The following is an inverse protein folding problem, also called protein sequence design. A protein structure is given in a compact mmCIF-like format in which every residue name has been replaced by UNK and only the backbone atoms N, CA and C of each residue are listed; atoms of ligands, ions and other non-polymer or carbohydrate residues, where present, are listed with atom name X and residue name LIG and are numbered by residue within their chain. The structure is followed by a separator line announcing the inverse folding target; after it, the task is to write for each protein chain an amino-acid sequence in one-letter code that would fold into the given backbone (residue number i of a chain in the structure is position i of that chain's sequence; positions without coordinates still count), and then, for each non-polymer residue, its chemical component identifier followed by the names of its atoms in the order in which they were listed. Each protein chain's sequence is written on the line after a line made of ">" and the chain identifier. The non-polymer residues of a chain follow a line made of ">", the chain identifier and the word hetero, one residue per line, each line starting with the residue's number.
data_IF_425694505197
#
_entry.id   IF_425694505197
#
_cell.length_a   1.000
_cell.length_b   1.000
_cell.length_c   1.000
_cell.angle_alpha   90.00
_cell.angle_beta   90.00
_cell.angle_gamma   90.00
#
_symmetry.space_group_name_H-M   'P 1'
#
loop_
_entity.id
_entity.type
_entity.pdbx_description
1 polymer ?
#
# COMPACT_ATOMS: atom_id res chain seq x y z
N UNK A 1 -31.90 27.78 -44.81
CA UNK A 1 -31.93 26.39 -44.73
C UNK A 1 -30.88 25.99 -44.13
N UNK A 2 -30.28 26.05 -42.54
CA UNK A 2 -28.74 25.66 -41.74
C UNK A 2 -29.58 25.42 -40.46
N UNK A 3 -30.25 23.84 -40.43
CA UNK A 3 -30.59 23.80 -39.18
C UNK A 3 -30.71 22.12 -38.70
N UNK A 4 -30.31 21.37 -39.77
CA UNK A 4 -30.29 20.29 -39.61
C UNK A 4 -29.16 19.16 -39.54
N UNK A 5 -27.94 19.79 -39.54
CA UNK A 5 -26.52 19.11 -39.15
C UNK A 5 -26.15 18.89 -37.52
N UNK A 6 -26.71 20.12 -36.72
CA UNK A 6 -25.56 19.86 -36.01
C UNK A 6 -26.28 18.71 -34.66
N UNK A 7 -27.61 18.98 -34.66
CA UNK A 7 -28.17 17.68 -33.81
C UNK A 7 -28.19 16.13 -34.04
N UNK A 8 -26.87 15.80 -35.05
CA UNK A 8 -26.67 14.45 -35.42
C UNK A 8 -25.09 14.14 -34.92
N UNK A 9 -24.54 15.02 -34.22
CA UNK A 9 -23.03 14.78 -33.95
C UNK A 9 -23.26 15.07 -32.44
N UNK A 10 -24.49 15.54 -31.62
CA UNK A 10 -24.62 15.20 -30.29
C UNK A 10 -25.17 13.86 -29.99
N UNK A 11 -25.89 13.17 -30.84
CA UNK A 11 -26.49 12.02 -30.95
C UNK A 11 -25.29 10.88 -30.76
N UNK A 12 -24.37 11.06 -31.46
CA UNK A 12 -23.74 9.84 -31.85
C UNK A 12 -22.14 9.80 -30.70
N UNK A 13 -22.47 11.07 -30.20
CA UNK A 13 -21.31 11.77 -28.63
C UNK A 13 -22.06 10.76 -27.78
N UNK A 14 -23.44 11.01 -27.44
CA UNK A 14 -23.70 10.64 -26.25
C UNK A 14 -24.40 9.24 -26.45
N UNK A 15 -24.47 8.48 -27.44
CA UNK A 15 -24.40 6.84 -27.92
C UNK A 15 -23.18 6.22 -27.44
N UNK A 16 -22.06 6.52 -27.90
CA UNK A 16 -20.70 6.07 -27.18
C UNK A 16 -20.57 6.57 -26.05
N UNK A 17 -20.88 7.24 -25.28
CA UNK A 17 -20.99 7.92 -23.89
C UNK A 17 -22.09 6.47 -23.46
N UNK A 18 -22.63 6.34 -23.68
CA UNK A 18 -23.86 5.31 -23.41
C UNK A 18 -23.26 4.11 -23.35
N UNK A 19 -22.74 3.56 -24.23
CA UNK A 19 -22.14 1.78 -24.80
C UNK A 19 -21.24 2.32 -24.03
N UNK A 20 -20.55 3.05 -23.97
CA UNK A 20 -19.17 2.50 -22.76
C UNK A 20 -19.28 2.37 -21.20
N UNK A 21 -20.63 3.33 -20.62
CA UNK A 21 -20.93 2.94 -19.30
C UNK A 21 -21.98 1.54 -19.36
N UNK A 22 -22.23 0.98 -20.40
CA UNK A 22 -23.37 -0.11 -20.23
C UNK A 22 -22.19 -0.92 -20.49
N UNK A 23 -21.21 -0.96 -21.09
CA UNK A 23 -20.00 -2.36 -21.08
C UNK A 23 -19.67 -2.17 -19.97
N UNK A 24 -19.04 -1.32 -19.43
CA UNK A 24 -18.48 -0.73 -18.45
C UNK A 24 -19.07 -1.74 -16.92
N UNK A 25 -20.70 -1.58 -17.30
CA UNK A 25 -21.05 -2.11 -16.11
C UNK A 25 -21.77 -3.53 -16.28
N UNK A 26 -21.70 -3.99 -17.94
CA UNK A 26 -22.04 -5.27 -17.09
C UNK A 26 -20.96 -6.43 -17.52
N UNK A 27 -19.65 -5.99 -17.86
CA UNK A 27 -18.23 -6.57 -17.73
C UNK A 27 -17.65 -6.25 -16.92
N UNK A 28 -17.69 -4.99 -16.25
CA UNK A 28 -16.58 -4.62 -14.66
C UNK A 28 -17.32 -5.13 -13.54
N UNK A 29 -18.84 -4.73 -13.44
CA UNK A 29 -19.12 -5.26 -12.06
C UNK A 29 -19.48 -6.58 -11.95
N UNK A 30 -19.41 -8.06 -13.59
CA UNK A 30 -19.24 -9.06 -12.02
C UNK A 30 -17.59 -9.72 -12.01
N UNK A 31 -16.74 -9.10 -12.60
CA UNK A 31 -15.66 -9.13 -12.15
C UNK A 31 -14.91 -8.54 -10.74
N UNK A 32 -15.62 -7.20 -10.44
CA UNK A 32 -15.03 -6.70 -9.11
C UNK A 32 -16.42 -7.28 -8.04
N UNK A 33 -17.06 -7.44 -8.41
CA UNK A 33 -18.33 -8.25 -7.30
C UNK A 33 -17.46 -9.71 -7.09
N UNK A 34 -17.13 -10.69 -8.21
CA UNK A 34 -16.86 -11.43 -8.03
C UNK A 34 -15.10 -11.73 -6.99
N UNK A 35 -14.16 -10.73 -7.12
CA UNK A 35 -13.27 -10.16 -6.53
C UNK A 35 -13.83 -9.61 -5.07
N UNK A 36 -14.79 -9.38 -4.86
CA UNK A 36 -14.84 -7.91 -3.51
C UNK A 36 -16.09 -9.36 -2.32
N UNK A 37 -16.85 -10.12 -3.44
CA UNK A 37 -17.44 -11.42 -2.56
C UNK A 37 -16.32 -12.03 -1.99
N UNK A 38 -14.92 -12.68 -2.87
CA UNK A 38 -14.02 -13.51 -2.22
C UNK A 38 -13.54 -12.72 -1.54
N UNK A 39 -13.71 -11.51 -1.03
CA UNK A 39 -12.23 -10.85 -0.60
C UNK A 39 -13.17 -10.30 0.46
N UNK A 40 -14.30 -9.69 0.74
CA UNK A 40 -15.06 -9.51 1.30
C UNK A 40 -15.49 -10.55 2.92
N UNK A 41 -15.40 -11.49 2.65
CA UNK A 41 -15.73 -12.67 3.72
C UNK A 41 -14.70 -12.80 4.35
N UNK A 42 -13.15 -12.56 4.05
CA UNK A 42 -12.06 -12.81 5.11
C UNK A 42 -11.25 -11.84 5.46
N UNK A 43 -11.53 -10.49 5.26
CA UNK A 43 -10.58 -9.44 5.92
C UNK A 43 -11.08 -8.56 6.91
N UNK A 44 -12.07 -8.77 7.74
CA UNK A 44 -12.16 -8.21 8.80
C UNK A 44 -11.88 -8.49 10.15
N UNK A 45 -10.62 -9.50 10.78
CA UNK A 45 -10.47 -9.46 11.99
C UNK A 45 -9.23 -9.02 12.13
N UNK A 46 -8.84 -8.41 12.95
CA UNK A 46 -7.86 -7.58 13.33
C UNK A 46 -6.62 -9.19 13.98
N UNK A 47 -5.44 -8.64 13.61
CA UNK A 47 -4.41 -9.67 13.67
C UNK A 47 -3.02 -9.35 13.91
N UNK A 48 -2.04 -9.88 14.99
CA UNK A 48 -1.01 -9.25 14.71
C UNK A 48 -0.14 -10.45 15.06
N UNK A 49 0.74 -11.01 14.36
CA UNK A 49 1.65 -12.07 14.26
C UNK A 49 3.37 -11.55 14.83
N UNK A 50 4.14 -11.94 15.61
CA UNK A 50 5.34 -11.92 15.53
C UNK A 50 6.23 -12.81 15.16
N UNK A 51 7.06 -12.29 14.85
CA UNK A 51 8.16 -13.39 13.59
C UNK A 51 9.54 -13.10 14.36
N UNK A 52 10.91 -14.37 14.31
CA UNK A 52 11.90 -14.10 15.24
C UNK A 52 11.75 -13.45 16.45
N UNK A 53 13.28 -13.52 17.00
CA UNK A 53 13.18 -12.91 18.57
C UNK A 53 13.97 -11.57 18.50
N UNK A 54 13.08 -10.59 18.86
CA UNK A 54 13.43 -8.96 19.10
C UNK A 54 14.67 -8.84 20.36
N UNK A 55 14.47 -9.86 21.29
CA UNK A 55 15.41 -9.93 22.58
C UNK A 55 17.12 -10.70 21.89
N UNK A 56 16.74 -11.08 20.77
CA UNK A 56 18.06 -11.69 20.83
C UNK A 56 18.81 -11.30 19.22
N UNK A 57 17.62 -10.82 18.37
CA UNK A 57 18.79 -10.33 17.17
C UNK A 57 18.96 -9.15 17.35
N UNK A 58 20.83 -8.92 16.70
CA UNK A 58 21.05 -7.64 16.34
C UNK A 58 20.99 -6.97 15.00
N UNK A 59 19.41 -6.91 14.48
CA UNK A 59 19.17 -6.63 13.25
C UNK A 59 18.02 -5.66 13.51
N UNK A 60 17.42 -4.06 13.19
CA UNK A 60 16.84 -3.73 13.29
C UNK A 60 15.59 -4.75 13.17
N UNK A 61 14.44 -4.46 13.88
CA UNK A 61 13.22 -4.75 13.84
C UNK A 61 12.30 -4.18 12.62
N UNK A 62 11.44 -5.17 11.83
CA UNK A 62 10.49 -4.90 10.87
C UNK A 62 8.61 -4.89 10.85
N UNK A 63 8.26 -4.19 10.98
CA UNK A 63 7.08 -3.93 10.71
C UNK A 63 6.34 -4.63 9.20
N UNK A 64 5.51 -5.37 9.26
CA UNK A 64 4.47 -5.47 8.39
C UNK A 64 3.45 -5.23 8.03
N UNK A 65 2.91 -3.86 6.59
CA UNK A 65 1.47 -3.74 6.99
C UNK A 65 0.82 -3.99 5.54
N UNK A 66 -0.16 -4.98 5.47
CA UNK A 66 -0.37 -5.04 4.14
C UNK A 66 -1.86 -3.62 3.55
N UNK A 67 -1.80 -4.42 2.09
CA UNK A 67 -3.05 -3.11 1.31
C UNK A 67 -4.28 -3.74 1.68
N UNK A 68 -4.91 -2.95 0.88
CA UNK A 68 -6.67 -3.50 0.82
C UNK A 68 -6.74 -4.97 0.61
N UNK A 69 -8.05 -5.05 1.41
CA UNK A 69 -8.44 -7.07 1.32
C UNK A 69 -7.61 -7.76 1.58
N UNK A 70 -5.97 -7.59 2.09
CA UNK A 70 -5.32 -8.06 2.38
C UNK A 70 -5.01 -8.93 3.82
N UNK A 71 -4.07 -9.96 4.01
CA UNK A 71 -3.63 -10.51 5.45
C UNK A 71 -2.26 -11.25 5.30
N UNK A 72 -2.32 -11.39 6.62
CA UNK A 72 -0.98 -11.80 6.73
C UNK A 72 -0.15 -12.34 6.35
N UNK A 73 -0.53 -13.49 5.68
CA UNK A 73 0.07 -14.64 4.64
C UNK A 73 0.68 -13.60 3.11
N UNK A 74 -0.19 -12.22 2.69
CA UNK A 74 0.34 -11.28 1.81
C UNK A 74 1.95 -11.45 1.62
N UNK A 75 1.99 -10.63 2.90
CA UNK A 75 3.86 -10.02 3.10
C UNK A 75 4.75 -11.58 3.60
N UNK A 76 3.67 -12.85 3.56
CA UNK A 76 4.39 -14.00 4.61
C UNK A 76 5.86 -14.59 3.53
N UNK A 77 5.94 -14.53 2.57
CA UNK A 77 7.27 -14.90 1.47
C UNK A 77 8.35 -13.69 2.13
N UNK A 78 8.19 -12.53 2.25
CA UNK A 78 8.84 -11.51 2.16
C UNK A 78 9.54 -11.80 3.91
N UNK A 79 8.57 -11.36 4.52
CA UNK A 79 8.76 -12.08 5.96
C UNK A 79 9.72 -13.10 5.93
N UNK A 80 9.07 -14.56 5.58
CA UNK A 80 9.88 -15.73 5.60
C UNK A 80 11.59 -15.28 5.61
N UNK A 81 12.07 -14.41 4.42
CA UNK A 81 13.05 -14.73 3.54
C UNK A 81 14.11 -13.59 5.01
N UNK A 82 12.73 -12.23 5.66
CA UNK A 82 14.10 -11.82 6.38
C UNK A 82 14.20 -11.94 7.80
N UNK A 83 13.18 -13.11 8.27
CA UNK A 83 13.52 -13.93 9.42
C UNK A 83 14.79 -14.50 8.89
N UNK A 84 14.72 -15.57 7.48
CA UNK A 84 15.65 -16.21 8.02
C UNK A 84 17.62 -15.62 7.92
N UNK A 85 17.35 -14.48 7.72
CA UNK A 85 18.61 -13.18 7.72
C UNK A 85 18.66 -12.54 8.72
N UNK A 86 17.87 -13.30 10.02
CA UNK A 86 17.83 -12.91 11.60
C UNK A 86 17.21 -11.97 11.84
N UNK A 87 16.26 -11.02 11.10
CA UNK A 87 15.16 -9.99 11.67
C UNK A 87 14.25 -10.68 12.36
N UNK A 88 13.87 -9.73 13.19
CA UNK A 88 12.32 -10.08 14.23
C UNK A 88 11.29 -8.20 14.11
N UNK A 89 10.12 -9.13 14.14
CA UNK A 89 8.84 -8.03 14.34
C UNK A 89 7.60 -8.77 14.20
N UNK A 90 7.33 -7.73 13.76
CA UNK A 90 5.78 -7.99 13.63
C UNK A 90 5.12 -7.74 12.26
N UNK A 91 4.02 -8.67 12.02
CA UNK A 91 2.91 -8.42 11.14
C UNK A 91 1.95 -8.21 11.78
N UNK A 92 0.88 -7.02 10.82
CA UNK A 92 -0.25 -6.39 10.99
C UNK A 92 -1.43 -6.80 10.38
N UNK A 93 -2.08 -6.84 10.47
CA UNK A 93 -3.40 -7.91 9.72
C UNK A 93 -4.47 -6.32 10.36
N UNK A 94 -5.46 -5.80 9.44
CA UNK A 94 -6.22 -4.97 10.10
C UNK A 94 -7.65 -5.30 8.93
N UNK A 95 -9.30 -4.53 9.84
CA UNK A 95 -9.77 -4.25 8.75
C UNK A 95 -9.89 -3.28 7.79
N UNK A 96 -9.51 -3.41 6.39
CA UNK A 96 -9.17 -2.11 5.77
C UNK A 96 -10.85 -1.67 4.63
N UNK A 97 -11.89 -2.26 5.41
CA UNK A 97 -13.32 -1.61 4.57
C UNK A 97 -14.12 -1.13 5.78
N UNK A 98 -13.64 -1.10 6.71
CA UNK A 98 -14.82 -1.04 7.75
C UNK A 98 -14.17 0.64 8.23
N UNK A 99 -13.22 1.23 8.23
CA UNK A 99 -13.07 2.25 8.54
C UNK A 99 -12.28 3.03 7.27
N UNK A 100 -12.32 4.38 7.55
CA UNK A 100 -11.47 5.23 6.52
C UNK A 100 -9.78 5.15 7.91
N UNK A 101 -8.98 5.57 6.42
CA UNK A 101 -7.30 5.71 6.88
C UNK A 101 -7.26 5.81 8.09
N UNK A 102 -7.62 7.24 9.03
CA UNK A 102 -7.70 7.89 10.00
C UNK A 102 -8.16 6.56 11.70
N UNK A 103 -9.23 5.80 11.48
CA UNK A 103 -9.79 5.58 11.79
C UNK A 103 -9.48 4.00 11.69
N UNK A 104 -8.08 3.41 11.04
CA UNK A 104 -7.53 2.49 11.01
C UNK A 104 -6.48 2.94 11.35
N UNK A 105 -5.70 3.48 11.31
CA UNK A 105 -4.36 4.33 12.21
C UNK A 105 -4.93 3.91 13.56
N UNK A 106 -5.98 4.56 13.91
CA UNK A 106 -6.15 5.44 15.58
C UNK A 106 -6.57 4.12 16.48
N UNK A 107 -7.77 2.90 15.68
CA UNK A 107 -7.93 1.29 15.71
C UNK A 107 -6.66 0.70 15.73
N UNK A 108 -6.43 0.26 15.23
CA UNK A 108 -5.63 -1.10 14.81
C UNK A 108 -3.83 -0.68 14.40
N UNK A 109 -3.15 0.82 14.08
CA UNK A 109 -2.17 0.83 13.84
C UNK A 109 -1.15 1.31 15.04
N UNK A 110 -1.78 2.06 15.45
CA UNK A 110 -1.41 3.13 16.69
C UNK A 110 -1.07 2.40 18.05
N UNK A 111 -2.05 1.14 18.02
CA UNK A 111 -1.96 0.76 19.36
C UNK A 111 -0.25 -0.51 19.89
N UNK A 112 -0.62 -0.90 17.92
CA UNK A 112 0.48 -1.98 18.09
C UNK A 112 2.09 -1.65 17.94
N UNK A 113 2.11 -0.28 16.81
CA UNK A 113 3.30 0.50 17.09
C UNK A 113 4.04 0.71 18.44
N UNK A 114 3.07 1.26 18.81
CA UNK A 114 2.89 1.68 20.48
C UNK A 114 4.05 0.79 21.17
N UNK A 115 2.88 -0.39 21.32
CA UNK A 115 3.56 -1.55 21.92
C UNK A 115 4.88 -2.06 21.58
N UNK A 116 5.41 -2.06 20.45
CA UNK A 116 6.23 -2.38 19.78
C UNK A 116 7.34 -1.11 19.93
N UNK A 117 7.14 -0.24 19.87
CA UNK A 117 8.31 0.84 20.41
C UNK A 117 8.32 0.91 22.06
N UNK A 118 7.49 0.39 22.50
CA UNK A 118 7.62 0.30 24.10
C UNK A 118 8.96 -1.12 24.60
N UNK A 119 8.30 -1.66 23.68
CA UNK A 119 9.65 -3.27 23.33
C UNK A 119 10.75 -2.68 23.39
N UNK A 120 10.72 -2.32 22.02
CA UNK A 120 12.25 -1.57 21.69
C UNK A 120 12.95 -0.84 22.50
N UNK A 121 12.23 -0.40 23.35
CA UNK A 121 12.86 1.15 24.09
C UNK A 121 13.91 0.09 25.21
N UNK A 122 12.80 -0.91 25.86
CA UNK A 122 13.51 -2.18 26.93
C UNK A 122 14.91 -3.01 26.05
N UNK A 123 14.82 -3.22 24.85
CA UNK A 123 15.33 -4.23 24.17
C UNK A 123 17.15 -2.89 24.21
N UNK A 124 16.18 -1.82 23.29
CA UNK A 124 17.93 -0.61 23.57
C UNK A 124 18.21 -0.29 25.24
N UNK A 125 17.67 -0.03 25.71
CA UNK A 125 18.42 0.36 26.80
C UNK A 125 18.90 -0.88 27.73
N UNK A 126 19.07 -2.05 27.58
CA UNK A 126 19.79 -3.52 27.65
C UNK A 126 20.78 -3.31 26.99
N UNK A 127 20.76 -3.15 26.01
CA UNK A 127 21.69 -3.07 24.60
C UNK A 127 22.68 -1.75 24.96
N UNK A 128 22.07 -0.85 25.17
CA UNK A 128 23.39 -0.07 25.72
C UNK A 128 24.24 -0.33 27.29
N UNK A 129 23.67 -1.37 27.81
CA UNK A 129 24.02 -1.38 29.03
C UNK A 129 25.04 -2.45 28.75
N UNK A 130 25.68 -2.83 27.88
CA UNK A 130 26.02 -3.90 27.11
C UNK A 130 27.32 -3.24 26.03
N UNK A 131 27.25 -2.30 25.97
CA UNK A 131 27.97 -1.73 25.09
C UNK A 131 27.14 -1.51 23.37
N UNK A 132 26.83 -2.04 23.28
CA UNK A 132 26.02 -2.48 21.52
C UNK A 132 25.41 -0.99 21.36
N UNK A 133 24.82 -0.70 20.05
CA UNK A 133 24.04 0.15 19.42
C UNK A 133 22.73 -0.10 19.29
N UNK A 134 22.35 0.85 19.73
CA UNK A 134 20.56 0.76 19.22
C UNK A 134 19.88 -0.12 18.39
N UNK A 135 19.07 -0.35 18.31
CA UNK A 135 18.11 -0.92 17.46
C UNK A 135 16.87 0.08 16.56
N UNK A 136 17.13 -0.34 15.27
CA UNK A 136 15.86 1.05 14.58
C UNK A 136 14.25 0.14 14.90
N UNK A 137 13.39 0.73 14.33
CA UNK A 137 11.84 0.00 13.97
C UNK A 137 11.92 -0.06 11.92
N UNK A 138 12.10 -0.42 11.10
CA UNK A 138 11.98 -0.35 10.23
C UNK A 138 10.60 -0.84 9.41
N UNK A 139 10.21 -0.09 8.22
CA UNK A 139 8.85 -0.74 7.93
C UNK A 139 8.73 -1.31 6.35
N UNK A 140 8.01 -2.37 6.66
CA UNK A 140 7.70 -3.35 5.17
C UNK A 140 6.31 -2.96 4.68
N UNK A 141 5.60 -2.26 3.65
CA UNK A 141 4.10 -2.38 3.86
C UNK A 141 3.81 -2.11 2.14
N UNK A 142 2.44 -2.27 1.75
CA UNK A 142 2.15 -2.74 0.64
C UNK A 142 1.07 -2.03 0.28
N UNK A 143 0.95 -1.22 -0.97
CA UNK A 143 -0.15 -0.86 -1.10
C UNK A 143 -0.72 0.08 -0.31
N UNK A 144 -2.24 0.19 0.21
CA UNK A 144 -2.88 0.90 0.81
C UNK A 144 -1.96 1.05 2.41
N UNK A 145 -1.23 -0.26 2.84
CA UNK A 145 -0.92 -0.25 4.07
C UNK A 145 0.40 0.92 3.77
N UNK A 146 0.82 2.09 3.04
CA UNK A 146 1.72 2.64 2.44
C UNK A 146 0.81 3.83 3.10
N UNK A 147 -0.53 4.42 2.73
CA UNK A 147 -1.03 5.50 3.06
C UNK A 147 -1.25 5.71 4.34
N UNK A 148 -1.63 4.65 4.86
CA UNK A 148 -2.05 3.82 6.47
C UNK A 148 -0.62 4.48 7.15
N UNK A 149 0.51 4.23 7.23
CA UNK A 149 1.95 4.18 7.51
C UNK A 149 1.91 6.00 7.42
N UNK A 150 2.50 6.48 6.33
CA UNK A 150 2.32 7.68 6.06
C UNK A 150 1.54 8.31 6.49
N UNK A 151 0.38 8.35 7.19
CA UNK A 151 -0.49 9.03 7.69
C UNK A 151 -0.17 9.05 9.83
N UNK A 152 -0.01 7.38 10.20
CA UNK A 152 0.62 6.87 11.27
C UNK A 152 2.20 8.53 11.34
N UNK A 153 2.73 7.80 10.82
CA UNK A 153 4.08 9.15 10.88
C UNK A 153 3.81 10.43 10.51
N UNK A 154 3.14 10.88 10.11
CA UNK A 154 3.06 12.07 9.76
C UNK A 154 1.82 12.94 11.36
N UNK A 155 1.41 11.74 12.10
CA UNK A 155 0.54 12.36 13.03
C UNK A 155 1.84 12.04 14.29
N UNK A 156 2.57 11.16 14.62
CA UNK A 156 3.60 10.77 15.34
C UNK A 156 4.70 10.69 15.21
N UNK A 157 5.61 11.09 15.35
CA UNK A 157 7.06 10.68 15.56
C UNK A 157 7.51 9.41 16.01
N UNK A 158 7.99 8.00 15.44
CA UNK A 158 9.14 7.05 16.51
C UNK A 158 10.63 7.53 16.48
N UNK A 159 10.94 8.03 17.43
CA UNK A 159 12.25 8.27 17.69
C UNK A 159 13.81 6.85 17.46
N UNK A 160 13.37 5.91 17.26
CA UNK A 160 14.43 5.13 16.40
C UNK A 160 13.72 4.53 15.15
N UNK A 161 13.05 5.35 14.88
CA UNK A 161 12.54 5.34 13.34
C UNK A 161 13.98 5.04 12.07
N UNK A 162 13.89 3.61 11.95
CA UNK A 162 14.44 3.47 10.90
C UNK A 162 14.19 3.66 8.99
N UNK A 163 14.60 2.41 8.70
CA UNK A 163 13.88 2.96 6.74
C UNK A 163 12.44 2.17 7.12
N UNK A 164 12.14 2.57 5.63
CA UNK A 164 10.73 2.74 5.09
C UNK A 164 10.92 1.99 3.97
N UNK A 165 10.01 0.90 3.96
CA UNK A 165 10.33 -0.07 2.47
C UNK A 165 8.33 0.06 1.71
N UNK A 166 7.85 0.91 0.84
CA UNK A 166 6.83 1.19 0.50
C UNK A 166 7.02 0.61 -1.19
N UNK A 167 6.20 -1.25 -1.29
CA UNK A 167 5.65 -1.69 -1.94
C UNK A 167 4.68 -1.53 -2.70
N UNK A 168 4.40 -0.74 -4.03
CA UNK A 168 3.40 -0.49 -5.04
C UNK A 168 2.17 0.20 -4.34
N UNK A 169 2.99 1.85 -3.70
CA UNK A 169 2.09 2.59 -3.33
C UNK A 169 1.23 3.16 -3.98
N UNK A 170 -0.09 3.27 -3.79
CA UNK A 170 -0.65 5.03 -4.47
C UNK A 170 -0.67 6.21 -3.44
N UNK A 171 0.82 6.25 -4.04
CA UNK A 171 1.03 7.72 -3.08
C UNK A 171 0.66 8.97 -3.63
N UNK A 172 0.40 9.25 -4.39
CA UNK A 172 -0.73 10.19 -4.99
C UNK A 172 -1.66 9.49 -6.12
N UNK A 173 -2.34 8.81 -5.26
CA UNK A 173 -3.94 7.48 -5.26
C UNK A 173 -3.74 6.61 -6.50
N UNK A 174 -4.85 6.38 -6.56
CA UNK A 174 -5.11 5.23 -7.66
C UNK A 174 -6.00 5.57 -8.90
N UNK A 175 -5.98 5.79 -10.02
CA UNK A 175 -7.03 6.47 -10.89
C UNK A 175 -8.34 5.16 -10.87
N UNK A 176 -8.30 4.20 -10.69
CA UNK A 176 -9.43 3.23 -10.12
C UNK A 176 -9.74 3.98 -8.90
N UNK A 177 -9.83 4.59 -8.02
CA UNK A 177 -10.45 5.38 -7.17
C UNK A 177 -10.87 6.16 -7.67
N UNK A 178 -11.12 7.04 -8.76
CA UNK A 178 -11.56 7.97 -9.38
C UNK A 178 -12.59 7.90 -10.00
N UNK A 179 -12.74 6.18 -10.13
CA UNK A 179 -13.62 5.93 -11.07
C UNK A 179 -15.48 6.46 -10.49
N UNK A 180 -16.46 6.75 -11.20
CA UNK A 180 -17.97 6.96 -10.66
C UNK A 180 -18.62 5.30 -9.85
N UNK A 181 -17.84 4.50 -10.88
CA UNK A 181 -18.12 3.16 -10.53
C UNK A 181 -17.75 2.49 -8.63
N UNK A 182 -16.39 3.43 -8.34
CA UNK A 182 -15.84 3.06 -7.09
C UNK A 182 -16.25 4.16 -6.12
N UNK A 183 -17.48 5.00 -6.34
CA UNK A 183 -18.07 6.21 -5.66
C UNK A 183 -19.08 4.97 -4.89
N UNK A 184 -20.17 4.34 -5.90
CA UNK A 184 -21.39 4.18 -5.94
C UNK A 184 -20.76 2.56 -5.35
N UNK A 185 -19.49 2.01 -5.24
CA UNK A 185 -19.19 0.59 -4.56
C UNK A 185 -18.53 1.32 -3.12
N UNK A 186 -18.66 2.35 -3.02
CA UNK A 186 -17.96 2.65 -2.06
C UNK A 186 -18.72 1.96 -0.35
N UNK A 187 -18.99 1.25 -0.24
CA UNK A 187 -19.96 0.38 1.05
C UNK A 187 -19.50 -0.79 0.71
N UNK A 188 -19.01 -1.43 -0.47
CA UNK A 188 -18.51 -2.65 -0.52
C UNK A 188 -16.76 -2.54 -0.37
N UNK A 189 -16.25 -1.46 -1.35
CA UNK A 189 -14.98 -1.61 -1.20
C UNK A 189 -14.43 -0.67 0.27
N UNK A 190 -14.98 -0.40 0.60
CA UNK A 190 -14.60 0.38 2.00
C UNK A 190 -14.33 1.69 2.15
N UNK A 191 -14.22 2.94 2.92
CA UNK A 191 -14.26 4.31 3.33
C UNK A 191 -12.79 4.86 2.55
N UNK A 192 -11.83 4.29 2.75
CA UNK A 192 -10.35 4.25 2.41
C UNK A 192 -10.50 4.84 1.22
N UNK A 193 -11.00 3.86 0.14
CA UNK A 193 -10.73 3.89 -1.26
C UNK A 193 -11.33 5.48 -1.90
N UNK A 194 -11.96 6.40 -1.16
CA UNK A 194 -12.41 7.82 -1.47
C UNK A 194 -11.33 8.81 -1.14
N UNK A 195 -10.10 7.83 -0.03
CA UNK A 195 -9.06 9.11 0.06
C UNK A 195 -8.34 8.75 -0.78
N UNK A 196 -7.94 7.73 -1.35
CA UNK A 196 -6.94 7.26 -2.56
C UNK A 196 -7.22 7.79 -3.87
N UNK A 197 -8.23 8.60 -4.31
CA UNK A 197 -8.19 9.43 -5.38
C UNK A 197 -6.83 10.51 -6.10
N UNK A 198 -6.87 10.31 -7.24
CA UNK A 198 -5.37 10.94 -7.86
C UNK A 198 -5.83 12.54 -7.68
N UNK A 199 -6.66 13.35 -7.56
CA UNK A 199 -7.15 14.80 -7.38
C UNK A 199 -5.91 15.21 -6.12
N UNK A 200 -5.76 16.52 -6.57
CA UNK A 200 -4.69 17.57 -5.28
C UNK A 200 -5.43 17.44 -4.26
N UNK A 201 -6.99 17.58 -3.98
CA UNK A 201 -7.31 17.34 -2.56
C UNK A 201 -7.67 16.21 -2.01
N UNK A 202 -7.01 15.34 -2.62
CA UNK A 202 -7.30 13.90 -1.95
C UNK A 202 -6.89 13.93 -1.17
N UNK A 203 -7.04 13.02 -0.01
CA UNK A 203 -6.17 12.38 1.32
C UNK A 203 -5.09 12.50 1.17
N UNK A 204 -4.96 11.30 0.07
CA UNK A 204 -3.22 10.86 0.25
C UNK A 204 -2.65 11.72 -0.24
N UNK A 205 -2.69 12.58 -1.00
CA UNK A 205 -2.00 13.93 -1.85
C UNK A 205 -1.93 14.93 -0.30
N UNK A 206 -2.42 15.39 0.68
CA UNK A 206 -2.47 15.96 1.83
C UNK A 206 -1.71 15.63 2.83
N UNK A 207 -1.07 14.51 2.59
CA UNK A 207 -0.52 13.64 3.32
C UNK A 207 1.25 14.22 3.04
N UNK A 208 1.88 14.80 2.35
CA UNK A 208 2.78 15.45 1.45
C UNK A 208 4.22 14.73 1.24
N UNK A 209 5.17 15.08 1.29
CA UNK A 209 6.29 14.28 0.90
C UNK A 209 7.05 13.69 2.21
N UNK A 210 7.25 12.15 2.44
CA UNK A 210 8.32 11.63 3.26
C UNK A 210 9.52 12.18 3.72
N UNK A 211 9.64 13.06 5.14
CA UNK A 211 10.78 13.33 5.60
C UNK A 211 11.98 12.56 6.23
N UNK A 212 11.16 11.19 6.38
CA UNK A 212 12.85 10.32 6.41
C UNK A 212 12.91 9.14 5.55
N UNK A 213 14.14 8.43 5.51
CA UNK A 213 14.45 7.38 5.03
C UNK A 213 13.58 6.35 4.52
N UNK A 214 13.51 6.24 2.73
CA UNK A 214 12.48 5.83 2.49
C UNK A 214 13.12 5.17 0.87
N UNK A 215 11.71 4.02 0.23
CA UNK A 215 12.50 3.20 -0.70
C UNK A 215 10.99 2.40 -1.36
N UNK A 216 11.00 3.42 -2.61
CA UNK A 216 9.69 2.91 -3.32
C UNK A 216 9.71 1.99 -4.24
N UNK A 217 9.22 0.55 -4.06
CA UNK A 217 9.70 -0.31 -5.19
C UNK A 217 8.12 -0.45 -5.71
N UNK A 218 8.19 -0.95 -6.78
CA UNK A 218 6.90 -1.09 -7.70
C UNK A 218 6.76 -1.95 -9.25
N UNK A 219 5.84 -2.66 -9.58
CA UNK A 219 6.06 -3.10 -10.26
C UNK A 219 5.80 -2.94 -11.91
N UNK A 220 5.67 -2.87 -13.36
CA UNK A 220 4.98 -2.72 -14.36
C UNK A 220 4.47 -3.55 -15.47
N UNK A 221 3.64 -4.78 -14.52
CA UNK A 221 3.06 -5.73 -15.68
C UNK A 221 1.59 -5.53 -14.86
N UNK A 222 0.97 -6.03 -16.03
CA UNK A 222 -0.70 -5.52 -15.74
C UNK A 222 -0.85 -7.83 -15.95
N UNK A 223 -2.30 -7.76 -15.09
CA UNK A 223 -3.24 -8.75 -15.70
C UNK A 223 -4.02 -8.74 -15.76
N UNK A 224 -4.56 -7.90 -16.13
CA UNK A 224 -6.19 -7.25 -16.45
C UNK A 224 -5.80 -6.10 -17.22
N UNK A 225 -5.88 -6.34 -18.51
CA UNK A 225 -5.52 -5.03 -19.55
C UNK A 225 -7.21 -4.50 -19.30
N UNK A 226 -8.71 -4.48 -18.78
CA UNK A 226 -9.61 -3.82 -18.69
C UNK A 226 -9.13 -2.53 -17.27
N UNK A 227 -8.21 -2.92 -16.68
CA UNK A 227 -7.72 -2.33 -15.41
C UNK A 227 -6.92 -1.19 -15.78
N UNK A 228 -5.63 -1.79 -16.71
CA UNK A 228 -4.80 -0.66 -17.61
C UNK A 228 -5.46 0.26 -18.69
N UNK A 229 -6.30 -0.03 -19.03
CA UNK A 229 -7.80 0.62 -20.27
C UNK A 229 -7.77 2.37 -18.91
N UNK A 230 -8.23 1.92 -18.02
CA UNK A 230 -8.53 2.88 -16.89
C UNK A 230 -7.38 3.58 -16.42
N UNK A 231 -6.11 2.85 -16.35
CA UNK A 231 -5.09 3.38 -15.49
C UNK A 231 -4.18 4.14 -16.81
N UNK A 232 -3.46 5.79 -16.64
CA UNK A 232 -2.83 6.56 -17.86
C UNK A 232 -1.35 6.15 -17.73
N UNK A 233 -0.45 5.69 -18.28
CA UNK A 233 0.39 5.65 -18.55
C UNK A 233 0.95 4.08 -18.21
N UNK A 234 2.09 3.98 -17.79
CA UNK A 234 2.28 2.05 -17.26
C UNK A 234 1.93 2.09 -15.80
N UNK A 235 1.69 0.99 -15.62
CA UNK A 235 1.19 0.48 -14.05
C UNK A 235 1.51 -1.05 -13.82
N UNK A 236 1.13 -1.68 -12.35
CA UNK A 236 1.46 -2.76 -11.92
C UNK A 236 -0.03 -3.35 -12.19
N UNK A 237 -1.01 -2.99 -12.95
CA UNK A 237 -2.37 -3.35 -12.29
C UNK A 237 -3.30 -2.89 -11.37
N UNK A 238 -2.61 -2.10 -10.62
CA UNK A 238 -3.33 -0.90 -9.65
C UNK A 238 -3.60 0.03 -9.83
N UNK A 239 -1.65 0.59 -9.52
CA UNK A 239 -1.43 1.72 -9.14
C UNK A 239 -0.38 2.13 -10.37
N UNK A 240 -0.77 3.05 -11.04
CA UNK A 240 0.61 4.12 -12.09
C UNK A 240 1.74 3.96 -11.44
N UNK A 241 2.85 3.90 -12.21
CA UNK A 241 4.34 4.28 -11.55
C UNK A 241 4.34 5.43 -11.21
N UNK A 242 3.95 6.59 -12.28
CA UNK A 242 4.14 7.87 -11.84
C UNK A 242 3.66 8.34 -10.64
N UNK A 243 2.36 7.57 -10.13
CA UNK A 243 1.57 7.94 -8.87
C UNK A 243 2.38 7.48 -7.86
N UNK A 244 2.97 6.34 -7.72
CA UNK A 244 3.94 5.71 -7.09
C UNK A 244 5.02 6.32 -6.31
N UNK A 245 5.15 7.15 -7.22
CA UNK A 245 6.92 7.95 -6.95
C UNK A 245 6.66 8.80 -5.88
N UNK A 246 7.66 9.12 -4.85
CA UNK A 246 7.82 9.94 -3.65
C UNK A 246 9.02 11.08 -4.18
N UNK A 247 8.89 11.90 -3.99
CA UNK A 247 10.72 13.09 -4.43
C UNK A 247 11.65 12.53 -3.57
N UNK A 248 11.67 11.89 -2.20
CA UNK A 248 12.39 12.20 -1.41
C UNK A 248 12.47 10.37 -1.00
N UNK A 249 12.36 9.97 -1.67
CA UNK A 249 12.51 8.01 -1.62
C UNK A 249 13.15 7.81 -2.61
N UNK A 250 13.68 6.58 -2.39
CA UNK A 250 14.90 6.14 -3.59
C UNK A 250 13.63 5.18 -4.17
N UNK A 251 13.74 5.19 -5.57
CA UNK A 251 12.53 4.36 -6.20
C UNK A 251 13.27 3.12 -7.40
N UNK A 252 12.59 2.14 -7.19
CA UNK A 252 12.68 0.99 -8.09
C UNK A 252 11.71 0.50 -8.55
N UNK A 253 11.45 -0.11 -10.12
CA UNK A 253 10.91 -0.65 -11.07
C UNK A 253 11.26 -2.13 -11.19
N UNK A 254 10.31 -3.35 -10.46
CA UNK A 254 10.79 -4.65 -10.85
C UNK A 254 9.91 -4.92 -12.36
N UNK A 255 10.76 -5.38 -13.10
CA UNK A 255 10.30 -5.70 -14.56
C UNK A 255 9.28 -6.66 -14.55
N UNK A 256 7.99 -7.18 -15.11
CA UNK A 256 7.44 -8.34 -15.11
C UNK A 256 6.92 -8.52 -14.04
N UNK A 257 6.29 -7.85 -12.90
CA UNK A 257 5.86 -8.09 -11.51
C UNK A 257 4.11 -7.24 -11.79
N UNK A 258 3.43 -8.06 -11.70
CA UNK A 258 2.20 -7.24 -11.15
C UNK A 258 2.00 -6.31 -9.34
N UNK A 259 0.68 -6.07 -8.81
CA UNK A 259 0.47 -5.50 -7.81
C UNK A 259 0.70 -6.42 -7.10
N UNK A 260 0.07 -8.05 -7.26
CA UNK A 260 0.23 -8.63 -5.98
C UNK A 260 1.83 -9.61 -6.41
N UNK A 261 1.84 -10.15 -7.55
CA UNK A 261 3.41 -11.33 -7.97
C UNK A 261 4.38 -10.72 -7.50
N UNK A 262 4.55 -8.85 -6.99
CA UNK A 262 5.89 -8.22 -6.78
C UNK A 262 5.92 -8.95 -5.07
N UNK A 263 5.16 -8.95 -4.13
CA UNK A 263 5.13 -9.88 -3.16
C UNK A 263 5.94 -11.48 -3.10
N UNK A 264 5.96 -11.61 -4.11
CA UNK A 264 6.47 -13.05 -3.85
C UNK A 264 7.97 -13.20 -5.19
N UNK A 265 8.64 -11.98 -4.85
CA UNK A 265 9.98 -11.66 -5.72
C UNK A 265 10.84 -11.62 -4.91
N UNK A 266 12.07 -12.45 -5.55
CA UNK A 266 13.45 -12.71 -4.90
C UNK A 266 14.12 -11.33 -5.16
N UNK A 267 13.77 -10.78 -6.00
CA UNK A 267 14.48 -9.28 -6.33
C UNK A 267 13.91 -8.22 -5.55
N UNK A 268 12.91 -8.63 -5.03
CA UNK A 268 12.24 -7.57 -4.14
C UNK A 268 13.00 -7.42 -2.79
N UNK A 269 12.93 -8.81 -2.37
CA UNK A 269 13.44 -9.72 -0.95
C UNK A 269 15.16 -9.20 -1.14
N UNK A 270 15.53 -9.11 -1.93
CA UNK A 270 17.13 -8.61 -2.58
C UNK A 270 17.11 -7.24 -2.27
N UNK A 271 16.62 -6.48 -2.34
CA UNK A 271 16.29 -4.56 -2.65
C UNK A 271 16.25 -4.03 -1.32
N UNK A 272 15.07 -4.66 -0.63
CA UNK A 272 15.05 -4.73 0.88
C UNK A 272 16.01 -5.25 1.71
N UNK A 273 16.71 -6.32 1.54
CA UNK A 273 18.00 -6.69 2.60
C UNK A 273 19.20 -5.71 2.17
N UNK A 274 19.44 -5.06 0.88
CA UNK A 274 20.14 -4.41 0.72
C UNK A 274 20.01 -2.97 1.11
N UNK A 275 18.82 -2.87 1.05
CA UNK A 275 18.59 -0.92 1.79
C UNK A 275 18.63 -1.10 3.03
N UNK A 276 18.18 -2.35 3.77
CA UNK A 276 18.51 -2.06 5.02
C UNK A 276 20.18 -2.53 5.59
N UNK A 277 20.39 -3.14 5.18
CA UNK A 277 21.95 -2.87 5.29
C UNK A 277 22.72 -1.57 4.88
N UNK A 278 22.06 -1.05 4.67
CA UNK A 278 23.13 0.33 3.65
C UNK A 278 23.21 1.30 4.38
N UNK A 279 24.61 1.56 5.50
CA UNK A 279 24.43 2.77 6.43
C UNK A 279 25.14 3.79 5.45
N UNK A 280 24.97 3.76 4.23
CA UNK A 280 25.36 5.35 3.97
C UNK A 280 24.06 6.72 3.97
N UNK A 281 24.22 7.48 4.65
CA UNK A 281 23.68 8.36 5.29
C UNK A 281 24.08 9.51 3.98
#
# INVERSE_FOLDING_TARGET
>A
MVGSLDKKWDRKLDMKGVVMKNVLAVIGLPLLVGFTLRAGILTHEFKVEEFGNINTTDKDIVVFIHGIYGKLDDLSYIKGKMEEKGYAGISIQYPTTKEDIQGMVEKYINPEIDKEVKKLEQVNERRLNEGKSKLKMNFVVHSLGSVVLRHKLKESKIDELGKVVFISPPSHGSSIADNVLSEALSPILGKAVRQIKVNENSFVNQLGEPDYDCYVIIGNKTNNPLYSLMIKGKDDGMVPIETARLKNCRFKVIDGKTHTSILKSDEVVKEILEYFSDDRK
#
